data_IF_664237110536
#
_entry.id   IF_664237110536
#
_cell.length_a   1.000
_cell.length_b   1.000
_cell.length_c   1.000
_cell.angle_alpha   90.00
_cell.angle_beta   90.00
_cell.angle_gamma   90.00
#
_symmetry.space_group_name_H-M   'P 1'
#
loop_
_entity.id
_entity.type
_entity.pdbx_description
1 polymer ?
#
# COMPACT_ATOMS: atom_id res chain seq x y z
N UNK A 1 -29.05 1.45 -4.06
CA UNK A 1 -28.32 2.37 -5.03
C UNK A 1 -26.69 2.94 -4.79
N UNK A 2 -26.26 2.62 -2.98
CA UNK A 2 -25.53 3.11 -2.57
C UNK A 2 -23.71 1.83 -3.28
N UNK A 3 -24.09 0.66 -2.63
CA UNK A 3 -23.41 -0.41 -3.37
C UNK A 3 -23.17 -0.58 -4.79
N UNK A 4 -23.76 -0.14 -5.70
CA UNK A 4 -23.43 -0.03 -7.50
C UNK A 4 -22.48 1.06 -7.51
N UNK A 5 -22.79 2.12 -6.96
CA UNK A 5 -21.60 3.39 -6.78
C UNK A 5 -20.37 3.23 -6.62
N UNK A 6 -20.08 2.33 -5.15
CA UNK A 6 -18.93 1.57 -4.77
C UNK A 6 -18.06 0.80 -5.90
N UNK A 7 -19.14 -0.10 -6.37
CA UNK A 7 -18.25 -1.16 -7.01
C UNK A 7 -17.86 -1.13 -8.47
N UNK A 8 -18.38 0.34 -8.79
CA UNK A 8 -18.10 1.14 -10.03
C UNK A 8 -17.02 1.95 -9.35
N UNK A 9 -17.00 2.44 -8.54
CA UNK A 9 -15.57 3.37 -7.85
C UNK A 9 -14.39 2.70 -8.21
N UNK A 10 -14.42 1.14 -7.43
CA UNK A 10 -13.48 0.14 -7.41
C UNK A 10 -13.15 -0.28 -8.87
N UNK A 11 -13.67 -0.66 -9.26
CA UNK A 11 -13.70 -1.07 -11.25
C UNK A 11 -12.69 -0.10 -11.75
N UNK A 12 -12.82 0.99 -11.45
CA UNK A 12 -11.65 1.95 -12.17
C UNK A 12 -10.44 1.78 -11.82
N UNK A 13 -9.85 1.23 -10.24
CA UNK A 13 -9.00 1.41 -9.80
C UNK A 13 -7.73 0.74 -10.24
N UNK A 14 -6.65 0.90 -10.51
CA UNK A 14 -5.16 0.05 -10.67
C UNK A 14 -5.49 -1.24 -9.60
N UNK A 15 -5.38 -2.76 -9.91
CA UNK A 15 -5.39 -3.65 -8.92
C UNK A 15 -4.13 -4.31 -9.43
N UNK A 16 -2.86 -4.13 -7.87
CA UNK A 16 -1.86 -4.71 -8.49
C UNK A 16 -1.85 -6.53 -7.94
N UNK A 17 -1.71 -7.07 -9.26
CA UNK A 17 -1.42 -8.53 -8.74
C UNK A 17 -0.46 -9.27 -7.73
N UNK A 18 -0.98 -10.17 -6.84
CA UNK A 18 0.23 -11.27 -5.71
C UNK A 18 0.81 -12.22 -6.36
N UNK A 19 1.96 -12.03 -7.21
CA UNK A 19 2.63 -12.56 -7.36
C UNK A 19 3.51 -13.57 -6.36
N UNK A 20 3.83 -14.63 -6.67
CA UNK A 20 5.04 -14.85 -5.71
C UNK A 20 6.32 -14.50 -5.87
N UNK A 21 6.93 -13.35 -6.71
CA UNK A 21 8.11 -12.49 -6.78
C UNK A 21 7.50 -11.60 -5.60
N UNK A 22 6.26 -10.68 -5.94
CA UNK A 22 6.00 -9.93 -5.33
C UNK A 22 5.37 -10.12 -3.70
N UNK A 23 5.34 -11.90 -3.43
CA UNK A 23 5.13 -11.85 -1.84
C UNK A 23 6.27 -11.90 -0.91
N UNK A 24 7.30 -12.55 -1.86
CA UNK A 24 8.81 -12.30 -1.31
C UNK A 24 9.86 -11.25 -1.05
N UNK A 25 9.23 -10.35 -2.40
CA UNK A 25 9.80 -8.82 -1.56
C UNK A 25 9.18 -8.37 -0.83
N UNK A 26 7.68 -8.72 -0.50
CA UNK A 26 7.14 -8.06 0.47
C UNK A 26 7.73 -8.70 2.14
N UNK A 27 8.18 -10.03 2.00
CA UNK A 27 8.81 -10.52 3.03
C UNK A 27 10.46 -9.80 3.82
N UNK A 28 11.28 -9.18 1.93
CA UNK A 28 12.09 -8.63 2.57
C UNK A 28 12.03 -7.50 2.80
N UNK A 29 10.88 -6.69 2.46
CA UNK A 29 10.50 -5.57 3.25
C UNK A 29 9.63 -5.65 4.34
N UNK A 30 9.58 -6.66 5.05
CA UNK A 30 9.14 -6.87 6.43
C UNK A 30 10.53 -7.12 7.81
N UNK A 31 11.77 -7.84 6.78
CA UNK A 31 12.46 -7.56 7.46
C UNK A 31 13.32 -6.91 7.63
N UNK A 32 13.95 -5.84 6.39
CA UNK A 32 14.04 -4.53 6.77
C UNK A 32 13.00 -3.51 7.24
N UNK A 33 11.87 -3.59 7.32
CA UNK A 33 11.35 -3.01 7.98
C UNK A 33 10.73 -2.74 9.60
N UNK A 34 10.15 -2.29 10.14
CA UNK A 34 9.28 -3.32 11.78
C UNK A 34 7.89 -3.19 11.47
N UNK A 35 7.28 -2.96 10.07
CA UNK A 35 5.89 -3.81 10.02
C UNK A 35 5.90 -5.02 9.34
N UNK A 36 4.22 -5.29 9.70
CA UNK A 36 3.61 -6.72 9.44
C UNK A 36 3.70 -7.24 8.20
N UNK A 37 3.70 -8.58 7.47
CA UNK A 37 3.91 -8.73 6.57
C UNK A 37 2.72 -7.93 5.52
N UNK A 38 1.32 -7.64 6.52
CA UNK A 38 0.57 -7.19 5.45
C UNK A 38 0.55 -6.23 5.25
N UNK A 39 0.92 -5.17 5.76
CA UNK A 39 1.58 -3.90 5.80
C UNK A 39 2.74 -3.91 4.41
N UNK A 40 3.76 -4.48 4.37
CA UNK A 40 5.11 -4.90 3.38
C UNK A 40 4.04 -5.48 2.26
N UNK A 41 2.85 -5.79 2.13
CA UNK A 41 2.42 -6.24 0.65
C UNK A 41 1.22 -4.77 0.39
N UNK A 42 1.15 -3.72 0.83
CA UNK A 42 0.53 -2.61 0.65
C UNK A 42 1.89 -1.83 0.10
N UNK A 43 3.31 -2.06 0.78
CA UNK A 43 4.11 -1.22 0.16
C UNK A 43 4.85 -1.94 -1.09
N UNK A 44 4.37 -2.80 -1.28
CA UNK A 44 4.85 -3.52 -2.50
C UNK A 44 3.76 -3.63 -2.97
N UNK A 45 2.63 -3.52 -3.17
CA UNK A 45 1.73 -3.16 -4.06
C UNK A 45 2.18 -1.65 -4.58
N UNK A 46 2.35 -0.64 -3.97
CA UNK A 46 2.75 0.85 -4.41
C UNK A 46 3.84 0.93 -4.84
N UNK A 47 4.92 0.26 -4.89
CA UNK A 47 6.21 -0.05 -5.13
C UNK A 47 6.09 -0.22 -7.04
N UNK A 48 4.96 -1.56 -6.68
CA UNK A 48 5.16 -1.84 -8.65
C UNK A 48 4.07 -0.78 -9.37
N UNK A 49 3.41 -0.07 -8.68
CA UNK A 49 2.15 0.78 -9.18
C UNK A 49 2.90 1.82 -9.35
N UNK A 50 4.37 2.05 -8.94
CA UNK A 50 4.87 3.71 -9.19
C UNK A 50 4.38 5.00 -8.25
N UNK A 51 3.50 4.47 -6.95
CA UNK A 51 3.05 5.50 -6.10
C UNK A 51 3.94 6.43 -5.75
N UNK A 52 3.93 7.29 -5.15
CA UNK A 52 4.77 8.18 -4.35
C UNK A 52 3.96 8.40 -2.83
N UNK A 53 3.18 7.66 -2.76
CA UNK A 53 2.53 7.99 -1.56
C UNK A 53 1.77 6.95 -1.49
N UNK A 54 1.43 6.75 0.39
CA UNK A 54 0.26 5.98 0.82
C UNK A 54 -0.61 6.44 1.78
N UNK A 55 -2.17 6.49 1.65
CA UNK A 55 -2.20 6.85 2.65
C UNK A 55 -2.71 6.06 3.99
N UNK A 56 -2.42 5.81 5.21
CA UNK A 56 -2.91 5.00 5.93
C UNK A 56 -2.77 5.77 7.58
N UNK A 57 -3.80 5.40 8.42
CA UNK A 57 -3.90 5.37 9.80
C UNK A 57 -3.30 4.85 11.05
N UNK A 58 -2.57 3.50 10.06
CA UNK A 58 -2.54 2.17 11.39
C UNK A 58 -0.64 2.25 10.66
N UNK A 59 0.02 2.84 9.54
CA UNK A 59 1.72 3.03 9.77
C UNK A 59 1.72 4.75 10.11
N UNK A 60 3.08 4.55 10.37
CA UNK A 60 3.55 5.65 10.71
C UNK A 60 3.61 7.07 9.91
N UNK A 61 2.94 8.19 10.32
CA UNK A 61 2.72 8.91 9.41
C UNK A 61 4.23 9.35 9.35
N UNK A 62 4.41 9.96 8.33
CA UNK A 62 5.84 10.76 8.01
C UNK A 62 7.26 10.17 7.88
N UNK A 63 6.92 8.33 7.54
CA UNK A 63 7.91 8.11 6.73
C UNK A 63 8.31 7.83 5.40
N UNK A 64 9.18 7.44 5.31
CA UNK A 64 9.41 7.05 3.32
C UNK A 64 10.21 6.26 3.77
N UNK A 65 9.62 5.48 2.78
CA UNK A 65 10.14 3.79 1.90
C UNK A 65 10.20 3.46 0.83
N UNK A 66 11.30 3.20 0.14
CA UNK A 66 11.94 2.96 -1.05
C UNK A 66 11.30 4.17 -1.67
N UNK A 67 11.31 5.20 -1.47
CA UNK A 67 10.58 6.77 -2.43
C UNK A 67 8.90 7.12 -1.69
N UNK A 68 8.22 6.28 -1.22
CA UNK A 68 6.83 6.36 -0.94
C UNK A 68 6.89 6.74 0.27
N UNK A 69 5.89 8.02 0.51
CA UNK A 69 5.69 8.73 1.62
C UNK A 69 4.54 8.05 2.04
N UNK A 70 4.65 7.88 3.57
CA UNK A 70 3.41 7.17 4.46
C UNK A 70 2.70 8.43 4.78
N UNK A 71 1.52 8.90 4.49
CA UNK A 71 0.60 9.69 4.83
C UNK A 71 -0.42 9.43 5.94
N UNK A 72 -0.78 9.96 6.95
CA UNK A 72 -2.07 9.75 7.90
C UNK A 72 -2.85 11.03 7.30
N UNK A 73 -4.30 10.11 6.66
CA UNK A 73 -4.88 12.17 5.85
C UNK A 73 -5.83 12.23 7.29
N UNK A 74 -6.10 11.96 8.46
CA UNK A 74 -6.49 12.16 9.63
C UNK A 74 -6.02 13.27 10.56
N UNK A 75 -4.24 13.61 10.06
CA UNK A 75 -3.68 14.66 11.23
C UNK A 75 -3.18 15.64 10.18
N UNK A 76 -3.55 16.26 9.37
CA UNK A 76 -3.25 17.11 8.33
C UNK A 76 -3.86 17.61 8.57
#
# INVERSE_FOLDING_TARGET
MRALFEKIAFDRQRVVPSSAEFVLNAVDLSIVTSYTIWDCLILQAAIDAKCDRIYSEDMQHGQTIKGIRIENPLTS
#
